data_IF_866963553097
#
_entry.id   IF_866963553097
#
_cell.length_a   1.000
_cell.length_b   1.000
_cell.length_c   1.000
_cell.angle_alpha   90.00
_cell.angle_beta   90.00
_cell.angle_gamma   90.00
#
_symmetry.space_group_name_H-M   'P 1'
#
loop_
_entity.id
_entity.type
_entity.pdbx_description
1 polymer ?
#
# COMPACT_ATOMS: atom_id res chain seq x y z
N UNK A 1 -26.83 6.45 7.60
CA UNK A 1 -25.90 6.02 6.26
C UNK A 1 -24.32 7.04 7.17
N UNK A 2 -23.49 6.83 7.41
CA UNK A 2 -22.33 6.99 8.81
C UNK A 2 -21.03 6.86 7.29
N UNK A 3 -20.79 8.23 7.38
CA UNK A 3 -19.53 8.06 6.23
C UNK A 3 -18.23 7.47 7.11
N UNK A 4 -17.77 6.68 5.86
CA UNK A 4 -16.27 6.49 6.29
C UNK A 4 -15.34 7.52 6.62
N UNK A 5 -15.10 7.80 7.46
CA UNK A 5 -14.00 8.71 7.88
C UNK A 5 -13.12 8.05 8.01
N UNK A 6 -11.80 8.24 7.14
CA UNK A 6 -10.14 8.51 7.24
C UNK A 6 -10.05 7.43 8.68
N UNK A 7 -9.92 5.82 8.39
CA UNK A 7 -9.53 4.76 9.43
C UNK A 7 -8.26 5.10 9.84
N UNK A 8 -7.42 5.85 9.06
CA UNK A 8 -5.83 6.18 9.17
C UNK A 8 -5.40 7.36 9.62
N UNK A 9 -6.75 8.18 10.44
CA UNK A 9 -6.10 9.71 11.17
C UNK A 9 -6.20 8.62 12.47
N UNK A 10 -7.75 8.01 13.12
CA UNK A 10 -7.79 7.59 14.35
C UNK A 10 -6.46 7.11 15.29
N UNK A 11 -5.52 6.35 14.24
CA UNK A 11 -4.67 4.99 14.42
C UNK A 11 -3.22 6.20 15.11
N UNK A 12 -2.93 7.20 14.68
CA UNK A 12 -1.83 7.85 14.44
C UNK A 12 -2.25 9.01 15.67
N UNK A 13 -3.53 9.65 15.65
CA UNK A 13 -3.96 10.43 16.97
C UNK A 13 -3.88 9.71 18.09
N UNK A 14 -4.15 8.77 18.18
CA UNK A 14 -4.13 7.46 19.20
C UNK A 14 -2.72 7.44 20.03
N UNK A 15 -1.47 7.35 18.82
CA UNK A 15 -0.49 7.10 19.32
C UNK A 15 0.02 8.67 19.86
N UNK A 16 -0.01 9.50 19.15
CA UNK A 16 0.43 11.20 19.33
C UNK A 16 -0.13 12.17 20.41
N UNK A 17 -1.12 11.02 21.00
CA UNK A 17 -1.67 11.71 22.46
C UNK A 17 -0.85 10.69 23.84
N UNK A 18 -0.26 9.74 23.68
CA UNK A 18 0.65 8.83 24.29
C UNK A 18 2.00 9.00 24.19
N UNK A 19 2.20 10.11 23.07
CA UNK A 19 4.07 10.26 23.02
C UNK A 19 4.14 11.74 23.26
N UNK A 20 3.18 12.51 23.10
CA UNK A 20 2.87 14.13 23.44
C UNK A 20 3.19 14.29 24.64
N UNK A 21 3.59 13.22 25.89
CA UNK A 21 3.85 13.09 27.32
C UNK A 21 5.53 13.24 27.18
N UNK A 22 5.74 12.85 26.57
CA UNK A 22 7.65 12.96 26.39
C UNK A 22 7.85 14.19 26.39
N UNK A 23 8.45 15.17 26.99
CA UNK A 23 9.40 16.92 26.35
C UNK A 23 10.11 16.18 25.59
N UNK A 24 10.39 16.58 24.52
CA UNK A 24 11.64 16.72 23.06
C UNK A 24 11.74 18.09 23.49
N UNK A 25 12.71 18.17 24.79
CA UNK A 25 13.53 19.30 24.75
C UNK A 25 14.98 19.55 24.13
N UNK A 26 15.68 19.96 23.59
CA UNK A 26 17.04 20.28 23.41
C UNK A 26 18.06 19.17 22.30
N UNK A 27 17.71 18.66 21.98
CA UNK A 27 18.48 17.53 20.95
C UNK A 27 18.02 17.60 19.55
N UNK A 28 16.85 18.60 19.16
CA UNK A 28 16.61 18.35 17.31
C UNK A 28 17.82 19.23 16.77
N UNK A 29 18.41 20.09 17.15
CA UNK A 29 19.85 20.42 16.22
C UNK A 29 20.53 19.33 15.69
N UNK A 30 20.97 18.84 16.74
CA UNK A 30 22.11 17.68 16.36
C UNK A 30 21.45 16.84 15.83
N UNK A 31 20.13 16.28 15.25
CA UNK A 31 19.59 15.07 15.42
C UNK A 31 19.23 15.43 13.76
N UNK A 32 18.94 16.94 13.37
CA UNK A 32 18.90 17.37 11.81
C UNK A 32 20.30 17.76 11.35
N UNK A 33 21.25 17.89 11.86
CA UNK A 33 22.52 17.95 11.21
C UNK A 33 23.21 16.51 10.73
N UNK A 34 22.97 15.85 12.04
CA UNK A 34 23.64 14.46 11.51
C UNK A 34 22.58 13.69 10.47
N UNK A 35 21.49 13.80 10.75
CA UNK A 35 20.15 13.49 9.81
C UNK A 35 20.37 13.81 8.06
N UNK A 36 21.18 15.44 7.58
CA UNK A 36 22.02 15.33 6.73
C UNK A 36 23.01 14.95 6.25
N UNK A 37 23.76 15.09 7.60
CA UNK A 37 25.30 14.37 7.32
C UNK A 37 24.76 12.56 6.78
N UNK A 38 24.12 11.94 7.25
CA UNK A 38 24.08 10.36 7.14
C UNK A 38 22.57 10.06 5.52
N UNK A 39 22.19 11.28 4.95
CA UNK A 39 21.76 10.97 3.79
C UNK A 39 22.17 11.26 2.66
N UNK A 40 23.72 11.76 2.43
CA UNK A 40 24.40 11.93 1.93
C UNK A 40 24.85 10.42 1.88
N UNK A 41 25.34 9.69 2.63
CA UNK A 41 25.60 8.56 2.98
C UNK A 41 24.58 7.47 2.22
N UNK A 42 23.09 7.42 2.82
CA UNK A 42 22.16 6.80 1.81
C UNK A 42 21.77 6.41 0.76
N UNK A 43 22.09 7.60 -0.11
CA UNK A 43 21.85 7.65 -1.53
C UNK A 43 21.37 6.49 -2.68
N UNK A 44 23.20 5.79 -2.14
CA UNK A 44 23.68 4.69 -2.99
C UNK A 44 22.78 3.34 -2.79
N UNK A 45 21.79 2.85 -2.31
CA UNK A 45 21.19 1.90 -2.02
C UNK A 45 19.80 1.65 -2.37
N UNK A 46 19.33 2.24 -3.51
CA UNK A 46 18.21 1.34 -4.28
C UNK A 46 18.55 0.17 -5.09
N UNK A 47 18.37 -0.87 -4.05
CA UNK A 47 18.94 -2.28 -3.84
C UNK A 47 17.87 -3.17 -2.87
N UNK A 48 16.81 -3.86 -3.33
CA UNK A 48 16.11 -4.18 -2.53
C UNK A 48 17.10 -6.00 -2.03
N UNK A 49 16.98 -5.80 -0.98
CA UNK A 49 17.36 -6.75 -0.25
C UNK A 49 17.32 -7.93 -0.87
N UNK A 50 18.87 -8.95 -1.09
CA UNK A 50 17.93 -10.49 -2.03
C UNK A 50 17.48 -10.88 -0.71
N UNK A 51 16.14 -11.56 -1.32
CA UNK A 51 15.20 -12.50 -0.31
C UNK A 51 15.97 -13.57 -0.19
N UNK A 52 15.94 -13.98 0.93
CA UNK A 52 16.72 -15.85 1.13
C UNK A 52 15.26 -16.27 1.54
N UNK A 53 14.95 -17.06 0.87
CA UNK A 53 14.11 -18.09 1.76
C UNK A 53 14.33 -18.11 3.06
N UNK A 54 13.75 -18.55 4.26
CA UNK A 54 13.26 -19.04 5.58
C UNK A 54 12.63 -20.34 5.62
N UNK A 55 12.98 -21.19 6.69
CA UNK A 55 11.75 -22.45 6.64
C UNK A 55 10.60 -22.00 7.40
N UNK A 56 10.53 -20.47 8.27
CA UNK A 56 9.77 -19.83 8.71
C UNK A 56 8.81 -18.85 8.46
N UNK A 57 8.66 -18.55 7.34
CA UNK A 57 8.47 -17.59 6.72
C UNK A 57 7.81 -17.62 4.83
N UNK A 58 6.55 -17.32 4.72
CA UNK A 58 5.92 -17.64 3.00
C UNK A 58 6.80 -16.37 2.53
N UNK A 59 7.41 -16.15 1.69
CA UNK A 59 8.83 -15.67 0.76
C UNK A 59 8.15 -15.88 -0.27
N UNK A 60 7.92 -15.08 -1.48
CA UNK A 60 7.78 -14.68 -2.73
C UNK A 60 7.49 -13.51 -3.55
N UNK A 61 7.29 -13.50 -5.07
CA UNK A 61 7.10 -12.91 -5.73
C UNK A 61 5.43 -12.84 -6.38
N UNK A 62 4.63 -11.74 -6.08
CA UNK A 62 3.80 -11.46 -6.94
C UNK A 62 3.30 -10.71 -7.69
N UNK A 63 3.14 -11.47 -8.90
CA UNK A 63 2.55 -11.00 -9.92
C UNK A 63 0.97 -9.85 -9.86
N UNK A 64 0.65 -9.33 -10.47
CA UNK A 64 -0.37 -8.43 -10.17
C UNK A 64 -1.19 -7.69 -11.75
N UNK A 65 -0.18 -8.06 -12.34
CA UNK A 65 -0.31 -7.77 -14.02
C UNK A 65 0.43 -8.01 -15.18
N UNK A 66 0.20 -7.93 -16.22
CA UNK A 66 1.13 -8.57 -17.07
C UNK A 66 2.31 -7.68 -17.67
N UNK A 67 1.94 -6.51 -17.37
CA UNK A 67 3.19 -5.21 -17.75
C UNK A 67 3.91 -5.01 -16.42
N UNK A 68 3.43 -4.96 -15.31
CA UNK A 68 3.85 -4.77 -14.11
C UNK A 68 4.88 -5.59 -13.23
N UNK A 69 5.88 -4.68 -13.10
CA UNK A 69 6.93 -5.90 -12.02
C UNK A 69 6.56 -6.77 -11.16
N UNK A 70 7.04 -7.61 -10.90
CA UNK A 70 6.55 -8.44 -9.69
C UNK A 70 7.10 -7.89 -8.73
N UNK A 71 6.29 -7.84 -7.27
CA UNK A 71 6.57 -7.57 -5.89
C UNK A 71 6.67 -8.38 -4.89
N UNK A 72 7.97 -8.06 -4.62
CA UNK A 72 8.79 -9.71 -3.47
C UNK A 72 7.78 -8.85 -1.99
N UNK A 73 7.91 -10.16 -2.03
CA UNK A 73 7.04 -10.26 -0.12
C UNK A 73 8.08 -11.22 0.38
N UNK A 74 8.19 -11.02 2.25
CA UNK A 74 8.43 -11.83 2.69
C UNK A 74 7.88 -12.47 4.05
N UNK A 75 6.35 -12.17 3.89
CA UNK A 75 5.72 -12.51 4.71
C UNK A 75 3.99 -12.99 4.14
N UNK A 76 3.46 -13.41 4.39
CA UNK A 76 1.64 -13.45 4.00
C UNK A 76 1.02 -12.38 4.29
N UNK A 77 1.19 -11.71 5.19
CA UNK A 77 0.67 -10.22 5.94
C UNK A 77 1.20 -9.24 4.75
N UNK A 78 2.46 -9.14 4.07
CA UNK A 78 3.11 -8.20 2.98
C UNK A 78 2.68 -8.68 1.92
N UNK A 79 2.36 -9.77 1.20
CA UNK A 79 1.56 -10.42 0.42
C UNK A 79 0.02 -9.80 0.17
N UNK A 80 -0.49 -9.97 1.27
CA UNK A 80 -1.69 -9.48 1.39
C UNK A 80 -2.43 -8.06 0.88
N UNK A 81 -1.16 -7.18 1.91
CA UNK A 81 -0.95 -5.77 1.54
C UNK A 81 -0.62 -5.74 0.31
N UNK A 82 0.05 -5.62 -0.28
CA UNK A 82 0.46 -5.80 -1.74
C UNK A 82 -0.63 -5.71 -2.46
N UNK A 83 -1.77 -7.34 -2.52
CA UNK A 83 -2.81 -7.34 -3.14
C UNK A 83 -3.84 -6.39 -2.71
N UNK A 84 -4.22 -6.05 -1.69
CA UNK A 84 -5.24 -5.20 -0.84
C UNK A 84 -4.31 -3.87 -1.93
N UNK A 85 -3.91 -3.28 -2.12
CA UNK A 85 -3.10 -2.17 -2.15
C UNK A 85 -3.13 -2.00 -3.92
N UNK A 86 -3.19 -3.16 -4.58
CA UNK A 86 -3.81 -3.21 -5.85
C UNK A 86 -4.66 -3.30 -6.52
N UNK A 87 -6.00 -3.38 -5.58
CA UNK A 87 -7.60 -3.19 -5.62
C UNK A 87 -8.10 -1.69 -5.48
N UNK A 88 -6.87 -1.23 -4.67
CA UNK A 88 -7.17 0.37 -4.35
C UNK A 88 -7.08 1.48 -5.69
N UNK A 89 -8.14 2.22 -5.86
CA UNK A 89 -8.18 3.34 -6.83
C UNK A 89 -7.07 4.69 -6.47
N UNK A 90 -6.38 4.47 -7.47
CA UNK A 90 -5.44 5.93 -6.99
C UNK A 90 -3.63 5.19 -6.73
N UNK A 91 -4.03 3.93 -6.71
CA UNK A 91 -2.34 3.49 -6.10
C UNK A 91 -1.71 3.57 -7.43
N UNK A 92 -1.10 4.36 -7.92
CA UNK A 92 0.32 4.47 -9.12
C UNK A 92 1.37 4.00 -8.97
N UNK A 93 1.87 3.10 -7.65
CA UNK A 93 3.24 2.24 -7.36
C UNK A 93 3.17 1.58 -6.04
N UNK A 94 3.81 0.68 -5.92
CA UNK A 94 3.63 -0.44 -4.60
C UNK A 94 5.50 -0.44 -5.00
N UNK A 95 6.10 -0.21 -4.13
CA UNK A 95 7.75 -0.65 -3.93
C UNK A 95 8.19 -1.32 -2.77
N UNK A 96 8.45 -2.45 -2.83
CA UNK A 96 8.79 -3.43 -1.68
C UNK A 96 10.01 -2.91 -1.34
N UNK A 97 10.73 -3.03 -0.15
CA UNK A 97 11.95 -2.52 0.94
C UNK A 97 12.76 -1.59 -0.16
N UNK A 98 11.86 0.01 -0.03
CA UNK A 98 12.61 0.96 -1.15
C UNK A 98 13.67 1.24 -0.63
N UNK A 99 14.09 1.41 0.37
CA UNK A 99 15.14 2.50 1.42
C UNK A 99 15.59 1.69 2.33
N UNK A 100 16.79 1.65 2.78
CA UNK A 100 17.72 1.21 4.33
C UNK A 100 17.51 2.18 4.49
N UNK A 101 16.97 3.25 5.97
CA UNK A 101 17.32 4.07 6.75
C UNK A 101 18.64 3.75 7.66
N UNK A 102 19.63 4.48 7.71
CA UNK A 102 20.55 4.59 8.66
C UNK A 102 19.51 5.64 9.86
N UNK A 103 20.42 5.12 11.51
CA UNK A 103 20.12 6.08 12.35
C UNK A 103 20.84 5.33 13.50
N UNK A 104 20.91 6.28 14.73
CA UNK A 104 21.45 6.06 16.01
C UNK A 104 20.72 5.84 16.73
N UNK A 105 20.59 4.24 17.56
CA UNK A 105 20.31 4.38 19.09
C UNK A 105 20.13 5.01 19.86
N UNK A 106 19.58 5.08 21.09
CA UNK A 106 19.72 5.67 22.19
C UNK A 106 21.38 5.51 22.98
N UNK A 107 21.71 4.43 22.78
CA UNK A 107 23.01 4.38 23.03
C UNK A 107 24.12 4.77 21.84
N UNK A 108 23.70 5.91 20.90
CA UNK A 108 24.59 6.21 19.92
C UNK A 108 25.16 5.15 19.35
N UNK A 109 24.66 3.99 19.08
CA UNK A 109 24.94 2.92 18.21
C UNK A 109 24.44 2.88 16.45
N UNK A 110 25.24 2.89 15.54
CA UNK A 110 24.46 2.72 14.30
C UNK A 110 23.44 1.88 14.19
N UNK A 111 22.49 1.56 13.70
CA UNK A 111 21.26 0.88 13.29
C UNK A 111 20.74 1.35 12.08
N UNK A 112 20.35 -0.10 11.36
CA UNK A 112 19.48 0.15 10.11
C UNK A 112 18.72 -0.39 10.02
N UNK A 113 17.15 0.09 9.24
CA UNK A 113 16.24 -0.53 9.32
C UNK A 113 15.23 -0.07 7.54
N UNK A 114 14.85 -1.54 7.23
CA UNK A 114 14.18 -1.30 5.59
C UNK A 114 12.78 -1.41 5.58
N UNK A 115 12.20 -0.20 5.83
CA UNK A 115 10.19 -0.77 5.60
C UNK A 115 9.90 -1.41 4.55
N UNK A 116 9.03 -2.00 4.54
CA UNK A 116 8.42 -2.78 4.24
C UNK A 116 8.43 -2.77 2.39
N UNK A 117 7.11 -1.53 2.47
CA UNK A 117 6.72 -0.81 1.22
C UNK A 117 6.86 0.86 1.30
N UNK A 118 6.99 1.06 -0.01
CA UNK A 118 7.02 2.67 -0.43
C UNK A 118 5.62 2.80 -1.63
N UNK A 119 4.28 3.18 -1.04
CA UNK A 119 3.14 3.29 -2.03
C UNK A 119 3.58 5.02 -2.65
N UNK A 120 3.12 4.96 -3.39
CA UNK A 120 2.41 6.16 -4.00
C UNK A 120 1.05 6.47 -4.92
N UNK A 121 0.32 7.11 -4.06
CA UNK A 121 -0.80 7.10 -4.74
C UNK A 121 -0.94 8.51 -4.75
N UNK A 122 -2.07 8.76 -6.02
CA UNK A 122 -3.05 9.95 -5.98
C UNK A 122 -3.59 11.14 -4.76
N UNK A 123 -3.90 12.15 -4.98
CA UNK A 123 -4.14 12.35 -3.32
C UNK A 123 -5.37 12.47 -3.05
N UNK A 124 -6.33 12.13 -4.09
CA UNK A 124 -7.77 12.27 -4.40
C UNK A 124 -7.97 11.12 -4.97
N UNK A 125 -8.98 10.00 -4.53
CA UNK A 125 -9.38 8.72 -5.38
C UNK A 125 -9.95 9.02 -6.52
N UNK A 126 -10.44 10.02 -7.04
CA UNK A 126 -11.23 11.20 -8.23
C UNK A 126 -10.10 11.35 -9.60
N UNK A 127 -8.78 10.59 -9.26
CA UNK A 127 -7.88 10.97 -10.38
C UNK A 127 -7.82 12.14 -10.78
N UNK A 128 -7.28 13.28 -10.41
CA UNK A 128 -6.92 13.89 -11.10
C UNK A 128 -5.55 14.63 -11.27
N UNK A 129 -4.72 14.37 -11.98
CA UNK A 129 -3.22 14.27 -12.16
C UNK A 129 -2.70 15.56 -11.39
N UNK A 130 -3.56 16.66 -11.21
CA UNK A 130 -3.08 18.00 -11.06
C UNK A 130 -3.79 18.28 -9.34
N UNK A 131 -3.70 16.97 -8.76
CA UNK A 131 -3.65 17.32 -7.22
C UNK A 131 -2.84 16.63 -6.55
N UNK A 132 -2.09 16.23 -7.30
CA UNK A 132 -0.20 15.74 -6.95
C UNK A 132 -0.44 14.51 -6.61
N UNK A 133 0.79 13.86 -6.26
CA UNK A 133 0.86 12.66 -5.94
C UNK A 133 1.17 12.44 -4.14
N UNK A 134 0.79 11.53 -3.44
CA UNK A 134 1.24 11.27 -1.87
C UNK A 134 1.48 10.17 -1.93
N UNK A 135 3.00 10.10 -1.41
CA UNK A 135 3.87 9.10 -1.28
C UNK A 135 4.20 8.62 0.56
N UNK A 136 3.81 7.13 0.47
CA UNK A 136 4.42 6.60 2.33
C UNK A 136 5.03 5.39 2.66
N UNK A 137 5.53 5.65 3.42
CA UNK A 137 6.21 4.82 3.87
C UNK A 137 5.78 4.04 4.45
N UNK A 138 5.84 2.20 4.55
CA UNK A 138 5.15 1.48 5.39
C UNK A 138 5.61 0.22 5.67
N UNK A 139 4.74 -0.18 7.01
CA UNK A 139 5.47 -1.34 7.89
C UNK A 139 4.56 -1.98 8.06
N UNK A 140 4.64 -3.12 7.98
CA UNK A 140 3.86 -4.66 8.06
C UNK A 140 3.69 -4.79 8.96
N UNK A 141 3.01 -5.48 10.69
CA UNK A 141 3.42 -6.13 11.39
C UNK A 141 1.79 -6.85 11.80
N UNK A 142 2.26 -8.03 12.50
CA UNK A 142 0.96 -8.22 13.33
C UNK A 142 0.71 -7.30 14.92
N UNK A 143 -0.64 -6.99 14.95
CA UNK A 143 -0.85 -6.49 16.28
C UNK A 143 -0.54 -7.43 17.42
N UNK A 144 -0.05 -8.90 17.64
CA UNK A 144 0.88 -9.88 18.34
C UNK A 144 2.38 -8.81 18.58
N UNK A 145 2.92 -8.45 17.26
CA UNK A 145 4.31 -8.03 17.78
C UNK A 145 4.65 -6.77 17.98
N UNK A 146 3.56 -5.79 18.15
CA UNK A 146 3.19 -4.32 18.43
C UNK A 146 3.08 -4.32 19.82
N UNK A 147 2.36 -5.42 20.41
CA UNK A 147 2.46 -5.92 21.46
C UNK A 147 3.48 -6.51 22.54
N UNK A 148 4.39 -7.18 21.77
CA UNK A 148 5.57 -8.11 22.61
C UNK A 148 6.70 -6.99 23.19
N UNK A 149 7.29 -8.01 23.50
CA UNK A 149 8.70 -7.93 24.35
C UNK A 149 9.61 -6.83 23.68
N UNK A 150 9.42 -6.85 22.32
CA UNK A 150 10.11 -6.21 21.37
C UNK A 150 9.33 -4.50 20.89
N UNK A 151 8.79 -4.20 21.71
CA UNK A 151 7.58 -3.27 21.32
C UNK A 151 8.80 -1.43 21.61
N UNK A 152 9.76 -1.82 22.64
CA UNK A 152 10.57 -0.71 22.76
C UNK A 152 11.29 -0.16 21.26
N UNK A 153 12.04 -1.40 20.73
CA UNK A 153 13.10 -1.30 20.24
C UNK A 153 12.39 -1.31 18.86
N UNK A 154 10.75 -1.21 18.24
CA UNK A 154 9.81 -0.98 17.07
C UNK A 154 9.54 0.14 16.62
N UNK A 155 9.34 1.05 17.98
CA UNK A 155 8.83 2.31 18.19
C UNK A 155 9.80 2.98 18.23
N UNK A 156 11.19 2.48 18.64
CA UNK A 156 12.23 3.57 18.13
C UNK A 156 12.38 3.15 16.66
N UNK A 157 12.50 2.62 15.96
CA UNK A 157 12.40 2.44 14.53
C UNK A 157 11.46 3.45 14.16
N UNK A 158 10.01 3.26 14.04
CA UNK A 158 8.96 3.85 13.70
C UNK A 158 9.59 5.04 13.95
N UNK A 159 9.76 5.99 15.34
CA UNK A 159 10.12 6.80 15.00
C UNK A 159 11.05 7.78 14.05
N UNK A 160 12.33 7.03 13.75
CA UNK A 160 13.09 7.33 12.56
C UNK A 160 12.72 7.39 11.61
N UNK A 161 11.94 5.91 11.55
CA UNK A 161 11.32 6.06 10.07
C UNK A 161 10.32 7.44 9.65
N UNK A 162 9.71 7.41 10.55
CA UNK A 162 8.51 8.85 10.63
C UNK A 162 9.22 10.33 10.06
N UNK A 163 10.40 10.53 11.37
CA UNK A 163 11.52 11.40 10.58
C UNK A 163 11.80 12.05 9.13
N UNK A 164 12.61 10.62 9.01
CA UNK A 164 12.74 10.23 7.75
C UNK A 164 12.15 10.79 6.06
N UNK A 165 10.42 9.79 6.79
CA UNK A 165 9.66 9.88 5.47
C UNK A 165 9.23 11.59 5.58
N UNK A 166 9.03 11.98 6.65
CA UNK A 166 8.62 13.19 7.02
C UNK A 166 9.77 14.79 6.39
N UNK A 167 11.40 14.37 6.57
CA UNK A 167 12.22 15.15 5.71
C UNK A 167 11.88 14.59 4.05
N UNK A 168 11.57 13.69 3.49
CA UNK A 168 11.41 13.14 2.31
C UNK A 168 10.40 14.00 1.76
N UNK A 169 9.06 14.39 2.06
CA UNK A 169 7.79 14.66 2.23
C UNK A 169 6.70 14.06 2.00
N UNK A 170 6.94 12.82 2.90
CA UNK A 170 5.82 11.32 2.95
C UNK A 170 5.61 11.29 4.10
N UNK A 171 4.81 10.43 3.94
CA UNK A 171 4.21 9.63 5.29
C UNK A 171 5.02 8.25 5.56
N UNK A 172 4.53 8.26 7.02
CA UNK A 172 4.87 7.07 7.41
C UNK A 172 3.29 6.25 8.28
N UNK A 173 3.30 4.86 7.93
CA UNK A 173 2.32 4.24 8.71
C UNK A 173 2.85 2.61 9.11
N UNK A 174 1.92 2.28 9.67
CA UNK A 174 2.07 0.93 10.19
C UNK A 174 0.90 -0.14 9.82
N UNK A 175 0.71 -0.99 9.03
CA UNK A 175 -0.43 -1.68 8.87
C UNK A 175 -0.21 -3.01 9.33
N UNK A 176 -1.84 -3.50 10.26
CA UNK A 176 -2.06 -5.13 10.95
C UNK A 176 -2.96 -5.42 9.95
N UNK A 177 -2.55 -7.02 10.47
CA UNK A 177 -3.95 -8.00 9.72
C UNK A 177 -5.48 -7.46 10.03
N UNK A 178 -5.13 -6.44 11.06
CA UNK A 178 -6.90 -5.86 11.33
C UNK A 178 -6.88 -5.19 10.01
N UNK A 179 -6.18 -4.20 9.49
CA UNK A 179 -6.44 -3.07 8.28
C UNK A 179 -6.16 -4.00 7.29
N UNK A 180 -5.35 -4.83 7.09
CA UNK A 180 -5.27 -5.77 5.94
C UNK A 180 -6.10 -6.75 5.40
N UNK A 181 -6.23 -7.44 6.44
CA UNK A 181 -7.53 -8.63 5.95
C UNK A 181 -9.07 -8.53 6.48
N UNK A 182 -9.45 -8.13 5.16
CA UNK A 182 -10.88 -7.13 5.04
C UNK A 182 -11.55 -7.44 4.01
N UNK A 183 -13.12 -7.57 4.16
CA UNK A 183 -12.98 -7.80 3.14
C UNK A 183 -12.98 -7.18 1.48
N UNK A 184 -12.43 -5.83 1.57
CA UNK A 184 -11.76 -5.58 0.62
C UNK A 184 -10.65 -6.31 -0.46
N UNK A 185 -10.02 -6.74 0.78
CA UNK A 185 -8.96 -7.75 0.47
C UNK A 185 -9.20 -9.33 -0.49
N UNK A 186 -10.17 -9.77 0.41
CA UNK A 186 -11.05 -10.37 -0.32
C UNK A 186 -11.94 -10.57 -1.51
N UNK A 187 -12.32 -9.42 -2.11
CA UNK A 187 -12.92 -8.85 -2.81
C UNK A 187 -11.82 -8.75 -3.77
N UNK A 188 -10.91 -7.91 -4.11
CA UNK A 188 -9.75 -7.96 -4.70
C UNK A 188 -8.65 -8.99 -5.20
N UNK A 189 -8.68 -10.03 -4.08
CA UNK A 189 -8.53 -11.72 -4.67
C UNK A 189 -8.83 -12.34 -5.60
N UNK A 190 -10.39 -12.29 -5.31
CA UNK A 190 -11.40 -12.58 -6.60
C UNK A 190 -10.80 -11.91 -7.73
N UNK A 191 -10.99 -10.30 -7.83
CA UNK A 191 -10.73 -9.63 -9.09
C UNK A 191 -9.42 -10.06 -9.80
N UNK A 192 -8.21 -9.80 -8.48
CA UNK A 192 -6.76 -10.03 -9.21
C UNK A 192 -6.80 -11.15 -11.01
N UNK A 193 -7.34 -12.50 -11.18
CA UNK A 193 -7.11 -13.58 -12.25
C UNK A 193 -7.51 -12.40 -13.48
N UNK A 194 -8.29 -11.66 -13.10
CA UNK A 194 -9.06 -11.32 -14.29
C UNK A 194 -8.61 -9.71 -14.60
N UNK A 195 -7.10 -9.52 -14.09
CA UNK A 195 -5.82 -8.93 -14.44
C UNK A 195 -5.31 -9.14 -15.87
N UNK A 196 -5.53 -10.51 -15.82
CA UNK A 196 -4.32 -11.41 -16.94
C UNK A 196 -5.14 -11.24 -17.78
N UNK A 197 -6.33 -11.24 -18.21
CA UNK A 197 -7.24 -11.46 -19.46
C UNK A 197 -6.91 -10.54 -19.87
N UNK A 198 -7.06 -10.71 -21.76
CA UNK A 198 -6.76 -9.83 -23.13
C UNK A 198 -8.31 -9.15 -22.73
N UNK A 199 -8.17 -7.88 -23.28
CA UNK A 199 -10.10 -7.43 -23.77
C UNK A 199 -10.31 -7.56 -24.98
N UNK A 200 -11.13 -7.97 -25.20
CA UNK A 200 -12.16 -7.53 -26.15
C UNK A 200 -12.66 -6.72 -26.81
N UNK A 201 -12.35 -5.68 -27.33
CA UNK A 201 -12.63 -4.09 -27.46
C UNK A 201 -14.10 -4.30 -28.15
N UNK A 202 -14.68 -4.85 -28.51
CA UNK A 202 -15.93 -4.51 -29.13
C UNK A 202 -16.93 -4.54 -27.93
N UNK A 203 -16.54 -5.36 -26.55
CA UNK A 203 -17.67 -6.26 -25.59
C UNK A 203 -17.35 -5.00 -24.33
N UNK A 204 -15.83 -4.67 -24.67
CA UNK A 204 -15.31 -3.41 -23.16
C UNK A 204 -16.01 -2.10 -23.38
N UNK A 205 -16.60 -1.71 -24.28
CA UNK A 205 -17.07 -0.78 -25.04
C UNK A 205 -18.45 -0.96 -25.16
N UNK A 206 -19.46 -1.61 -25.38
CA UNK A 206 -20.28 -1.86 -25.03
C UNK A 206 -20.66 -1.69 -23.27
N UNK A 207 -20.07 -2.57 -22.66
CA UNK A 207 -20.15 -2.58 -21.29
C UNK A 207 -20.01 -1.31 -20.67
N UNK A 208 -19.06 -0.51 -20.91
CA UNK A 208 -18.60 0.80 -20.81
C UNK A 208 -19.64 2.09 -20.76
N UNK A 209 -20.25 2.23 -22.42
CA UNK A 209 -21.43 2.75 -22.74
C UNK A 209 -22.50 2.48 -21.84
N UNK A 210 -22.84 1.45 -21.70
CA UNK A 210 -23.96 1.03 -21.04
C UNK A 210 -24.23 1.41 -19.36
N UNK A 211 -23.27 1.22 -18.44
CA UNK A 211 -22.60 1.35 -17.40
C UNK A 211 -23.09 2.54 -16.93
N UNK A 212 -21.88 3.75 -18.36
CA UNK A 212 -22.38 4.98 -18.14
C UNK A 212 -23.30 5.56 -18.05
N UNK A 213 -25.11 4.95 -18.49
CA UNK A 213 -25.86 5.40 -19.36
C UNK A 213 -26.44 5.45 -18.31
N UNK A 214 -26.60 3.90 -17.49
CA UNK A 214 -27.37 3.73 -16.37
C UNK A 214 -27.32 3.74 -15.34
N UNK A 215 -25.75 4.18 -14.91
CA UNK A 215 -25.02 4.52 -13.32
C UNK A 215 -24.71 3.65 -12.38
N UNK A 216 -26.34 3.00 -12.16
CA UNK A 216 -26.04 2.31 -11.08
C UNK A 216 -27.16 0.80 -11.52
N UNK A 217 -25.90 -0.53 -12.19
CA UNK A 217 -26.52 -1.57 -12.38
C UNK A 217 -26.07 -2.86 -12.07
N UNK A 218 -26.93 -3.80 -12.07
CA UNK A 218 -25.98 -5.22 -11.99
C UNK A 218 -25.72 -5.95 -13.52
N UNK A 219 -24.51 -6.62 -13.10
CA UNK A 219 -24.32 -7.61 -14.73
C UNK A 219 -25.31 -8.27 -15.04
N UNK A 220 -26.39 -8.74 -14.28
CA UNK A 220 -27.55 -9.70 -14.83
C UNK A 220 -27.96 -8.49 -16.35
N UNK A 221 -28.56 -7.73 -15.50
CA UNK A 221 -28.96 -6.28 -16.52
C UNK A 221 -28.44 -5.94 -17.69
N UNK A 222 -26.83 -5.71 -17.43
CA UNK A 222 -25.94 -5.83 -18.45
C UNK A 222 -25.86 -6.77 -19.54
N UNK A 223 -25.56 -8.14 -19.28
CA UNK A 223 -25.66 -9.64 -19.97
C UNK A 223 -27.22 -9.18 -20.49
N UNK A 224 -28.66 -8.89 -19.80
CA UNK A 224 -30.13 -9.12 -20.40
C UNK A 224 -29.76 -7.50 -21.59
N UNK A 225 -29.20 -6.60 -21.29
CA UNK A 225 -29.04 -5.70 -22.03
C UNK A 225 -27.88 -5.87 -23.73
N UNK A 226 -26.93 -6.56 -23.42
CA UNK A 226 -26.19 -6.53 -24.51
C UNK A 226 -26.00 -8.20 -25.44
N UNK A 227 -27.46 -8.26 -26.10
CA UNK A 227 -27.92 -9.62 -26.45
C UNK A 227 -27.05 -10.14 -27.53
N UNK A 228 -25.90 -9.44 -27.99
CA UNK A 228 -25.30 -9.68 -29.26
C UNK A 228 -23.47 -10.60 -28.31
N UNK A 229 -23.54 -10.38 -27.14
CA UNK A 229 -22.54 -11.15 -26.26
C UNK A 229 -23.64 -12.64 -25.67
N UNK A 230 -22.72 -13.36 -25.20
CA UNK A 230 -23.01 -14.14 -23.97
C UNK A 230 -22.88 -13.51 -22.98
N UNK A 231 -23.78 -13.96 -22.20
CA UNK A 231 -24.57 -13.89 -20.29
C UNK A 231 -22.52 -13.79 -19.64
N UNK A 232 -21.85 -15.11 -19.96
CA UNK A 232 -20.80 -15.27 -19.45
C UNK A 232 -19.45 -14.46 -20.10
N UNK A 233 -19.41 -13.66 -21.61
CA UNK A 233 -18.54 -13.02 -22.13
C UNK A 233 -18.72 -11.73 -21.38
N UNK A 234 -20.25 -11.20 -21.14
CA UNK A 234 -20.52 -9.95 -19.96
C UNK A 234 -20.34 -10.02 -18.93
N UNK A 235 -20.15 -10.92 -18.34
CA UNK A 235 -19.69 -11.61 -16.44
C UNK A 235 -18.04 -11.33 -16.63
N UNK A 236 -17.38 -11.91 -17.96
CA UNK A 236 -16.15 -12.00 -17.62
C UNK A 236 -15.51 -10.29 -17.54
N UNK A 237 -16.20 -9.70 -18.71
CA UNK A 237 -16.17 -8.13 -19.20
C UNK A 237 -15.55 -7.43 -17.97
N UNK A 238 -16.85 -7.34 -17.46
CA UNK A 238 -17.80 -6.84 -16.08
C UNK A 238 -16.65 -6.80 -14.80
N UNK A 239 -16.34 -8.16 -14.84
CA UNK A 239 -15.35 -8.41 -13.85
C UNK A 239 -13.96 -7.60 -14.01
N UNK A 240 -13.44 -7.89 -15.33
CA UNK A 240 -12.08 -7.38 -15.46
C UNK A 240 -11.74 -5.83 -15.84
N UNK A 241 -13.37 -5.41 -16.64
CA UNK A 241 -13.15 -3.87 -15.92
C UNK A 241 -13.46 -3.38 -14.74
N UNK A 242 -13.66 -4.26 -13.26
CA UNK A 242 -13.98 -4.10 -12.13
C UNK A 242 -11.90 -4.08 -11.60
N UNK A 243 -11.69 -5.42 -12.31
CA UNK A 243 -10.63 -5.64 -11.68
C UNK A 243 -9.33 -4.57 -12.03
N UNK A 244 -9.49 -4.04 -13.52
CA UNK A 244 -8.67 -2.68 -13.89
C UNK A 244 -8.86 -1.30 -13.98
N UNK A 245 -10.09 -1.18 -12.92
CA UNK A 245 -10.67 0.33 -12.67
C UNK A 245 -11.07 1.19 -13.65
N UNK A 246 -11.66 0.47 -14.69
CA UNK A 246 -12.55 0.77 -15.56
C UNK A 246 -14.08 0.97 -14.96
N UNK A 247 -14.17 0.39 -14.65
CA UNK A 247 -15.72 0.36 -13.96
C UNK A 247 -15.55 1.11 -12.42
N UNK A 248 -16.81 1.59 -11.55
CA UNK A 248 -16.60 2.09 -10.27
C UNK A 248 -17.74 1.41 -9.70
#
# INVERSE_FOLDING_TARGET
MRKNKDLWVDWLTKYETETQNMRLGENYSLAESLFETLNDISAETRGAREIRPTDRSITGLLKVAPDQPQIPFESSLERDFAILMTGRRGVFSIEAQPVTIRYLDDLGKERTYTPDFLITRYRHELEQPESGLHTMLVEIKYTSDLNGKNQPTLLQKFKHAKQWAEFKGWSFSVFTEKEIRTSELERTRELLPYRFLESETPIERAVYLFVRRHKVTTIRKIADALHNFSAEQVHTEVLKMLATHQLF
#
